data_IF_768567654426
#
_entry.id   IF_768567654426
#
_cell.length_a   1.000
_cell.length_b   1.000
_cell.length_c   1.000
_cell.angle_alpha   90.00
_cell.angle_beta   90.00
_cell.angle_gamma   90.00
#
_symmetry.space_group_name_H-M   'P 1'
#
loop_
_entity.id
_entity.type
_entity.pdbx_description
1 polymer ?
#
# COMPACT_ATOMS: atom_id res chain seq x y z
N UNK A 1 20.57 -13.07 -15.82
CA UNK A 1 19.37 -13.76 -15.92
C UNK A 1 17.99 -12.39 -16.68
N UNK A 2 17.80 -12.67 -17.21
CA UNK A 2 16.87 -11.42 -17.49
C UNK A 2 15.25 -12.52 -17.02
N UNK A 3 14.40 -11.62 -16.46
CA UNK A 3 13.29 -12.15 -15.99
C UNK A 3 12.50 -12.14 -17.13
N UNK A 4 11.60 -13.47 -17.23
CA UNK A 4 11.22 -13.47 -18.37
C UNK A 4 9.89 -12.54 -18.67
N UNK A 5 9.30 -12.30 -19.72
CA UNK A 5 7.95 -11.64 -19.98
C UNK A 5 6.82 -11.93 -19.00
N UNK A 6 6.61 -10.68 -18.35
CA UNK A 6 5.46 -10.68 -17.28
C UNK A 6 4.25 -10.85 -17.54
N UNK A 7 3.39 -12.22 -17.43
CA UNK A 7 2.22 -12.42 -18.00
C UNK A 7 1.17 -11.46 -17.11
N UNK A 8 0.68 -10.60 -17.97
CA UNK A 8 -0.58 -9.54 -17.02
C UNK A 8 -1.94 -10.08 -16.63
N UNK A 9 -2.04 -11.54 -17.92
CA UNK A 9 -2.89 -11.80 -18.02
C UNK A 9 -3.58 -12.40 -16.67
N UNK A 10 -3.25 -13.10 -15.77
CA UNK A 10 -3.26 -13.46 -14.25
C UNK A 10 -4.24 -13.06 -13.52
N UNK A 11 -4.23 -11.39 -12.89
CA UNK A 11 -5.08 -10.87 -12.25
C UNK A 11 -6.33 -11.22 -12.54
N UNK A 12 -7.26 -10.34 -14.02
CA UNK A 12 -8.37 -10.59 -13.76
C UNK A 12 -9.06 -11.41 -14.19
N UNK A 13 -8.83 -12.65 -13.84
CA UNK A 13 -8.97 -14.09 -14.72
C UNK A 13 -10.30 -14.43 -13.86
N UNK A 14 -9.74 -14.71 -12.25
CA UNK A 14 -11.07 -15.11 -11.50
C UNK A 14 -12.02 -14.25 -11.05
N UNK A 15 -11.91 -12.88 -11.11
CA UNK A 15 -12.45 -11.47 -11.00
C UNK A 15 -13.56 -11.48 -12.08
N UNK A 16 -12.62 -11.87 -13.24
CA UNK A 16 -14.23 -12.00 -14.87
C UNK A 16 -15.20 -13.37 -14.51
N UNK A 17 -14.40 -14.27 -14.13
CA UNK A 17 -15.26 -15.62 -14.02
C UNK A 17 -16.18 -15.54 -12.61
N UNK A 18 -15.84 -14.55 -12.02
CA UNK A 18 -16.74 -14.31 -10.33
C UNK A 18 -17.96 -12.94 -11.03
N UNK A 19 -17.76 -12.17 -12.05
CA UNK A 19 -18.49 -11.12 -12.49
C UNK A 19 -19.59 -11.92 -13.49
N UNK A 20 -18.85 -13.04 -14.51
CA UNK A 20 -19.47 -13.17 -15.48
C UNK A 20 -20.60 -14.36 -15.09
N UNK A 21 -20.44 -15.02 -13.76
CA UNK A 21 -21.26 -16.08 -13.24
C UNK A 21 -22.53 -15.53 -12.47
N UNK A 22 -22.05 -14.35 -11.45
CA UNK A 22 -23.07 -13.60 -10.92
C UNK A 22 -24.31 -12.79 -12.31
N UNK A 23 -24.16 -12.33 -13.28
CA UNK A 23 -24.74 -12.05 -14.78
C UNK A 23 -25.20 -13.18 -15.61
N UNK A 24 -25.01 -14.09 -15.51
CA UNK A 24 -25.24 -15.02 -15.99
C UNK A 24 -26.94 -15.97 -14.92
N UNK A 25 -27.02 -15.73 -13.62
CA UNK A 25 -28.12 -16.19 -12.59
C UNK A 25 -28.79 -14.96 -12.57
N UNK A 26 -30.18 -15.38 -12.99
CA UNK A 26 -31.72 -14.59 -12.41
C UNK A 26 -31.91 -14.65 -10.75
N UNK A 27 -31.43 -15.47 -10.34
CA UNK A 27 -31.43 -15.58 -8.90
C UNK A 27 -29.86 -16.25 -7.99
N UNK A 28 -28.94 -15.23 -7.75
CA UNK A 28 -27.25 -15.40 -7.94
C UNK A 28 -27.43 -15.40 -5.51
N UNK A 29 -27.19 -16.80 -5.48
CA UNK A 29 -27.12 -16.68 -4.00
C UNK A 29 -26.49 -15.88 -3.46
N UNK A 30 -26.27 -16.12 -1.67
CA UNK A 30 -25.37 -14.87 -1.23
C UNK A 30 -24.37 -15.19 -1.04
N UNK A 31 -23.12 -15.88 -1.44
CA UNK A 31 -22.17 -16.02 -1.60
C UNK A 31 -21.68 -15.48 -2.47
N UNK A 32 -22.19 -15.89 -3.92
CA UNK A 32 -21.83 -14.91 -5.47
C UNK A 32 -22.12 -13.30 -4.58
N UNK A 33 -23.14 -13.36 -4.58
CA UNK A 33 -23.84 -11.44 -4.00
C UNK A 33 -22.29 -11.02 -3.44
N UNK A 34 -22.26 -11.46 -2.69
CA UNK A 34 -21.01 -11.29 -1.75
C UNK A 34 -19.56 -11.25 -2.57
N UNK A 35 -19.06 -11.98 -3.42
CA UNK A 35 -18.21 -11.67 -3.90
C UNK A 35 -18.01 -11.17 -4.98
N UNK A 36 -18.72 -10.54 -5.99
CA UNK A 36 -18.94 -9.98 -6.88
C UNK A 36 -19.45 -8.22 -6.69
N UNK A 37 -19.87 -8.21 -5.31
CA UNK A 37 -19.96 -6.95 -4.69
C UNK A 37 -18.58 -6.49 -4.66
N UNK A 38 -17.63 -7.35 -3.64
CA UNK A 38 -15.93 -7.17 -3.47
C UNK A 38 -15.62 -7.44 -4.84
N UNK A 39 -15.71 -7.62 -5.66
CA UNK A 39 -14.96 -7.75 -7.18
C UNK A 39 -15.26 -6.28 -7.58
N UNK A 40 -16.74 -5.54 -7.22
CA UNK A 40 -16.76 -4.41 -7.69
C UNK A 40 -16.37 -2.99 -7.04
N UNK A 41 -16.42 -3.47 -5.73
CA UNK A 41 -15.95 -2.64 -4.60
C UNK A 41 -14.42 -2.22 -3.91
N UNK A 42 -13.96 -3.22 -4.49
CA UNK A 42 -12.55 -3.68 -4.31
C UNK A 42 -11.40 -3.56 -4.82
N UNK A 43 -11.52 -4.82 -5.44
CA UNK A 43 -10.72 -5.62 -6.34
C UNK A 43 -10.37 -4.85 -7.48
N UNK A 44 -11.58 -4.71 -8.26
CA UNK A 44 -12.04 -3.57 -9.75
C UNK A 44 -10.79 -2.26 -9.23
N UNK A 45 -11.83 -1.38 -8.63
CA UNK A 45 -11.34 -0.47 -8.31
C UNK A 45 -9.71 -0.18 -8.31
N UNK A 46 -9.19 -0.79 -6.75
CA UNK A 46 -7.72 -1.28 -6.70
C UNK A 46 -6.67 -1.54 -8.00
N UNK A 47 -7.33 -2.44 -8.75
CA UNK A 47 -6.54 -2.57 -9.80
C UNK A 47 -6.36 -1.67 -10.69
N UNK A 48 -7.32 -0.94 -11.21
CA UNK A 48 -7.48 0.51 -12.18
C UNK A 48 -6.39 1.28 -11.58
N UNK A 49 -6.54 1.44 -10.14
CA UNK A 49 -6.12 2.31 -9.18
C UNK A 49 -3.87 2.47 -9.23
N UNK A 50 -3.89 0.63 -9.02
CA UNK A 50 -2.36 0.39 -8.94
C UNK A 50 -1.88 0.90 -10.54
N UNK A 51 -2.74 0.26 -11.20
CA UNK A 51 -2.28 0.45 -12.57
C UNK A 51 -2.01 1.46 -13.43
N UNK A 52 -2.98 2.40 -12.77
CA UNK A 52 -3.03 4.16 -13.39
C UNK A 52 -1.86 4.79 -12.64
N UNK A 53 -0.92 3.97 -11.47
CA UNK A 53 -0.36 4.98 -10.40
C UNK A 53 0.44 3.76 -9.57
N UNK A 54 1.67 2.98 -10.90
CA UNK A 54 2.42 2.05 -10.46
C UNK A 54 3.51 2.46 -9.52
N UNK A 55 4.23 3.83 -9.38
CA UNK A 55 5.04 4.25 -8.85
C UNK A 55 5.18 3.68 -7.10
N UNK A 56 5.99 3.54 -6.62
CA UNK A 56 6.31 2.62 -5.49
C UNK A 56 6.30 3.79 -4.69
N UNK A 57 6.21 5.26 -4.63
CA UNK A 57 5.74 6.21 -4.14
C UNK A 57 3.75 6.04 -3.82
N UNK A 58 3.16 5.21 -4.02
CA UNK A 58 2.00 5.26 -4.37
C UNK A 58 1.61 3.96 -3.43
N UNK A 59 2.66 3.13 -3.44
CA UNK A 59 2.58 1.72 -2.55
C UNK A 59 1.35 1.75 -1.14
N UNK A 60 1.81 2.92 -0.60
CA UNK A 60 1.60 2.88 0.65
C UNK A 60 -0.16 3.17 0.65
N UNK A 61 -0.42 4.40 -0.24
CA UNK A 61 -1.75 4.68 -0.35
C UNK A 61 -2.68 3.82 -0.77
N UNK A 62 -2.33 3.03 -1.95
CA UNK A 62 -2.94 1.64 -2.21
C UNK A 62 -3.06 0.47 -1.47
N UNK A 63 -2.12 0.65 -0.12
CA UNK A 63 -2.34 -0.12 0.80
C UNK A 63 -3.65 -0.07 1.42
N UNK A 64 -3.41 1.79 2.56
CA UNK A 64 -4.46 2.20 2.85
C UNK A 64 -5.87 2.13 2.15
N UNK A 65 -6.17 2.73 0.75
CA UNK A 65 -7.15 2.43 0.30
C UNK A 65 -7.59 1.19 0.00
N UNK A 66 -7.21 0.35 -0.15
CA UNK A 66 -7.59 -1.25 -0.08
C UNK A 66 -8.12 -1.48 1.60
N UNK A 67 -7.56 -1.10 2.05
CA UNK A 67 -8.03 -1.01 3.62
C UNK A 67 -9.42 -0.20 3.88
N UNK A 68 -9.36 0.89 3.54
CA UNK A 68 -10.64 1.64 3.83
C UNK A 68 -11.82 1.37 2.67
N UNK A 69 -11.60 0.50 1.59
CA UNK A 69 -12.69 0.07 0.49
C UNK A 69 -13.31 -1.28 1.12
N UNK A 70 -12.28 -1.69 1.84
CA UNK A 70 -12.70 -2.90 2.46
C UNK A 70 -13.78 -2.68 4.09
N UNK A 71 -13.99 -1.65 4.33
CA UNK A 71 -14.67 -1.64 5.46
C UNK A 71 -16.13 -1.80 5.68
N UNK A 72 -16.45 -1.16 4.79
CA UNK A 72 -18.49 -2.07 4.50
C UNK A 72 -18.59 -3.74 4.68
N UNK A 73 -17.42 -4.30 4.73
CA UNK A 73 -18.02 -5.98 4.81
C UNK A 73 -18.15 -6.07 6.25
N UNK A 74 -18.99 -6.83 6.04
CA UNK A 74 -19.60 -7.30 8.24
C UNK A 74 -18.23 -7.97 8.38
N UNK A 75 -18.39 -7.73 10.23
CA UNK A 75 -17.79 -8.00 11.02
C UNK A 75 -16.71 -9.46 10.74
N UNK A 76 -17.20 -10.60 10.39
CA UNK A 76 -16.77 -11.53 10.08
C UNK A 76 -15.54 -11.78 8.86
N UNK A 77 -16.65 -10.95 7.57
CA UNK A 77 -15.48 -10.79 6.28
C UNK A 77 -14.63 -10.31 6.51
N UNK A 78 -15.08 -9.25 7.18
CA UNK A 78 -13.79 -7.66 7.29
C UNK A 78 -12.63 -8.59 8.05
N UNK A 79 -12.83 -9.32 9.33
CA UNK A 79 -11.59 -10.27 9.96
C UNK A 79 -11.09 -11.00 8.74
N UNK A 80 -11.28 -11.92 7.72
CA UNK A 80 -10.96 -12.56 6.99
C UNK A 80 -9.98 -11.66 5.61
N UNK A 81 -10.56 -10.24 5.41
CA UNK A 81 -9.80 -9.42 4.58
C UNK A 81 -8.62 -9.06 5.16
N UNK A 82 -9.17 -8.28 6.02
CA UNK A 82 -7.94 -7.78 6.85
C UNK A 82 -6.52 -8.32 7.46
N UNK A 83 -6.76 -10.28 7.85
CA UNK A 83 -5.88 -11.11 7.53
C UNK A 83 -5.16 -11.24 6.39
N UNK A 84 -5.85 -11.14 5.29
CA UNK A 84 -5.40 -11.14 4.13
C UNK A 84 -4.68 -9.84 3.97
N UNK A 85 -4.97 -8.73 4.19
CA UNK A 85 -4.10 -7.32 3.67
C UNK A 85 -2.54 -7.59 4.72
N UNK A 86 -3.00 -7.66 6.02
CA UNK A 86 -2.35 -7.74 7.00
C UNK A 86 -0.60 -8.73 6.97
N UNK A 87 -0.98 -9.95 6.16
CA UNK A 87 -0.06 -10.71 5.44
C UNK A 87 0.75 -9.97 4.26
N UNK A 88 0.17 -9.36 3.43
CA UNK A 88 0.42 -8.73 2.22
C UNK A 88 0.98 -6.89 2.61
N UNK A 89 0.83 -6.65 4.25
CA UNK A 89 1.13 -5.60 4.14
C UNK A 89 2.30 -4.92 4.08
N UNK A 90 3.42 -5.10 3.02
CA UNK A 90 4.57 -4.80 3.06
C UNK A 90 4.88 -3.10 2.93
N UNK A 91 3.95 -2.79 2.37
CA UNK A 91 4.29 -1.34 1.64
C UNK A 91 3.94 -0.24 2.83
N UNK A 92 3.20 -0.77 4.29
CA UNK A 92 3.18 -0.72 5.56
C UNK A 92 4.12 -0.51 6.36
N UNK A 93 5.37 -0.83 6.00
CA UNK A 93 6.49 -1.22 6.32
C UNK A 93 6.80 0.85 6.39
N UNK A 94 8.01 1.39 7.69
CA UNK A 94 8.21 2.91 7.69
C UNK A 94 8.98 3.28 6.54
N UNK A 95 9.83 2.52 6.52
CA UNK A 95 10.50 3.10 4.91
C UNK A 95 9.55 3.26 3.92
N UNK A 96 8.56 2.69 3.63
CA UNK A 96 7.70 2.63 2.22
C UNK A 96 7.00 3.67 2.73
N UNK A 97 6.23 3.97 3.87
CA UNK A 97 5.72 4.99 4.35
C UNK A 97 5.93 6.23 4.22
N UNK A 98 7.66 6.44 4.46
CA UNK A 98 8.55 7.60 4.46
C UNK A 98 8.73 7.78 2.19
N UNK A 99 8.81 7.02 2.20
CA UNK A 99 8.73 7.05 0.82
C UNK A 99 7.41 7.72 0.14
N UNK A 100 6.51 6.97 0.44
CA UNK A 100 5.36 7.52 -0.08
C UNK A 100 5.00 9.17 0.21
N UNK A 101 5.35 9.41 1.47
CA UNK A 101 5.51 11.14 2.31
C UNK A 101 6.19 11.91 1.32
N UNK A 102 7.31 11.61 1.33
CA UNK A 102 8.26 12.74 0.48
C UNK A 102 7.51 12.35 -1.05
N UNK A 103 6.72 11.36 -1.49
CA UNK A 103 5.73 11.62 -3.10
C UNK A 103 4.59 12.82 -2.56
N UNK A 104 4.20 13.00 -1.28
CA UNK A 104 2.88 13.48 -1.19
C UNK A 104 3.00 15.34 -1.77
N UNK A 105 1.61 15.34 -1.86
CA UNK A 105 1.46 16.89 -2.65
C UNK A 105 1.41 17.90 -1.60
N UNK A 106 1.32 17.58 -0.34
CA UNK A 106 1.36 18.73 0.63
C UNK A 106 2.55 18.40 0.90
N UNK A 107 3.58 19.81 0.97
CA UNK A 107 5.02 20.26 1.32
C UNK A 107 5.08 19.78 2.84
N UNK A 108 3.96 19.88 3.75
CA UNK A 108 4.44 19.49 4.89
C UNK A 108 4.52 18.09 5.50
N UNK A 109 3.74 17.31 4.90
CA UNK A 109 3.67 15.85 4.58
C UNK A 109 5.10 15.76 4.35
N UNK A 110 5.61 16.28 3.15
CA UNK A 110 7.44 15.77 2.48
C UNK A 110 8.18 16.41 3.50
N UNK A 111 8.17 17.30 4.20
CA UNK A 111 8.65 17.85 5.23
C UNK A 111 9.13 16.88 6.26
N UNK A 112 7.73 15.98 7.11
CA UNK A 112 8.05 15.58 7.80
C UNK A 112 8.60 14.39 7.23
N UNK A 113 8.75 13.67 6.51
CA UNK A 113 9.39 12.66 6.14
C UNK A 113 10.81 13.18 5.68
N UNK A 114 11.22 13.94 5.15
CA UNK A 114 12.43 14.51 5.49
C UNK A 114 12.95 14.48 6.54
N UNK A 115 12.25 15.15 7.94
CA UNK A 115 13.28 14.88 8.68
C UNK A 115 13.08 13.74 9.79
N UNK A 116 12.53 12.34 9.24
CA UNK A 116 12.69 11.61 9.70
C UNK A 116 13.78 10.26 8.75
N UNK A 117 13.50 10.79 7.67
CA UNK A 117 14.75 10.38 6.82
C UNK A 117 16.45 10.57 7.37
N UNK A 118 16.52 11.96 7.31
CA UNK A 118 17.78 12.92 8.18
C UNK A 118 18.42 12.18 9.45
N UNK A 119 17.21 11.90 10.53
CA UNK A 119 17.39 11.54 11.59
C UNK A 119 17.73 9.70 11.63
N UNK A 120 17.17 9.12 10.64
CA UNK A 120 17.40 7.84 10.43
C UNK A 120 19.24 7.91 9.49
N UNK A 121 19.29 8.64 8.86
CA UNK A 121 20.92 8.86 7.87
C UNK A 121 21.66 9.03 9.13
N UNK A 122 21.65 9.75 10.37
CA UNK A 122 22.39 10.31 11.34
C UNK A 122 22.73 8.76 12.07
N UNK A 123 21.76 8.04 12.38
CA UNK A 123 22.12 7.16 12.83
C UNK A 123 22.60 5.58 12.24
N UNK A 124 23.60 5.37 12.85
CA UNK A 124 24.29 4.05 12.17
C UNK A 124 23.38 2.66 12.03
N UNK A 125 22.67 2.33 11.31
CA UNK A 125 21.81 1.17 10.97
C UNK A 125 23.17 0.14 11.03
N UNK A 126 22.56 -0.90 12.27
CA UNK A 126 23.14 -2.02 12.34
C UNK A 126 23.12 -2.66 11.51
N UNK A 127 23.97 -3.61 11.10
CA UNK A 127 24.22 -4.68 9.82
C UNK A 127 23.07 -4.58 9.20
N UNK A 128 22.01 -6.24 8.89
CA UNK A 128 21.39 -6.81 7.55
C UNK A 128 20.51 -5.80 8.30
N UNK A 129 19.67 -5.32 7.65
CA UNK A 129 18.38 -5.05 7.56
C UNK A 129 16.99 -6.36 7.99
N UNK A 130 16.45 -6.03 8.96
CA UNK A 130 15.36 -7.36 8.56
C UNK A 130 13.78 -6.39 8.82
N UNK A 131 13.39 -6.57 7.20
CA UNK A 131 12.33 -6.56 6.66
C UNK A 131 10.99 -7.34 7.64
N UNK A 132 10.06 -6.63 8.65
CA UNK A 132 9.23 -7.33 9.17
C UNK A 132 7.99 -6.27 8.67
N UNK A 133 6.68 -6.98 8.32
CA UNK A 133 5.60 -6.61 8.18
C UNK A 133 4.81 -6.15 9.52
N UNK A 134 4.39 -4.60 9.38
CA UNK A 134 3.59 -4.02 10.90
C UNK A 134 2.89 -4.77 10.75
N UNK A 135 2.19 -4.13 12.27
CA UNK A 135 0.98 -4.42 12.40
C UNK A 135 0.02 -2.99 11.91
N UNK A 136 -0.61 -3.58 10.88
CA UNK A 136 -1.76 -2.63 10.03
C UNK A 136 -2.74 -1.64 11.14
N UNK A 137 -2.78 -0.45 11.21
CA UNK A 137 -4.20 0.30 11.51
C UNK A 137 -5.07 0.17 10.71
N UNK A 138 -6.09 -0.61 10.94
CA UNK A 138 -7.46 -1.09 9.91
C UNK A 138 -8.36 -0.08 10.24
N UNK A 139 -7.98 1.12 11.20
CA UNK A 139 -9.14 2.02 11.30
C UNK A 139 -8.33 3.70 11.19
N UNK A 140 -6.96 3.45 10.13
CA UNK A 140 -6.38 4.47 9.82
C UNK A 140 -7.50 5.37 8.84
N UNK A 141 -7.71 7.17 9.47
CA UNK A 141 -8.17 7.88 8.93
C UNK A 141 -7.35 8.14 7.68
N UNK A 142 -5.65 7.81 7.14
CA UNK A 142 -5.42 8.60 6.05
C UNK A 142 -3.82 7.58 6.35
N UNK A 143 -3.10 7.38 4.91
CA UNK A 143 -1.86 6.26 4.92
C UNK A 143 -1.33 6.91 6.00
N UNK A 144 -1.12 7.95 6.28
CA UNK A 144 0.37 8.51 7.10
C UNK A 144 0.28 7.85 8.24
N UNK A 145 -1.21 7.58 8.97
CA UNK A 145 -1.32 6.73 10.00
C UNK A 145 -1.08 4.90 9.96
N UNK A 146 -0.87 4.37 9.08
CA UNK A 146 -0.99 3.05 8.30
C UNK A 146 -0.63 2.31 9.71
N UNK A 147 0.41 2.39 9.90
CA UNK A 147 0.96 1.89 11.21
C UNK A 147 1.66 2.79 12.39
N UNK A 148 1.92 1.88 13.68
CA UNK A 148 2.42 2.75 14.71
C UNK A 148 4.50 2.58 14.98
N UNK A 149 4.77 3.73 14.63
CA UNK A 149 5.68 4.82 14.27
C UNK A 149 6.77 3.83 15.91
N UNK A 150 6.05 3.48 16.46
CA UNK A 150 7.21 3.45 17.98
C UNK A 150 7.65 1.79 18.25
N UNK A 151 6.79 1.42 17.50
CA UNK A 151 7.02 -0.42 17.04
C UNK A 151 7.94 -0.59 16.03
N UNK A 152 8.62 0.48 15.06
CA UNK A 152 9.72 -0.28 14.04
C UNK A 152 11.44 1.03 14.51
N UNK A 153 12.25 0.46 14.55
CA UNK A 153 13.23 1.47 14.33
C UNK A 153 13.35 1.60 13.08
N UNK A 154 13.62 2.91 13.04
CA UNK A 154 13.31 3.95 11.19
C UNK A 154 14.97 3.89 11.01
N UNK A 155 14.79 2.77 9.55
CA UNK A 155 16.17 2.97 8.59
C UNK A 155 16.27 4.15 7.85
N UNK A 156 16.75 4.08 7.11
CA UNK A 156 16.75 5.33 6.17
C UNK A 156 16.01 4.39 4.33
N UNK A 157 15.32 4.56 3.99
CA UNK A 157 14.58 4.10 3.12
C UNK A 157 16.18 3.64 1.58
N UNK A 158 15.95 2.60 1.27
CA UNK A 158 16.91 2.47 0.35
C UNK A 158 17.29 3.21 -1.44
N UNK A 159 15.78 3.82 -1.56
CA UNK A 159 15.31 4.69 -2.51
C UNK A 159 16.16 5.94 -2.30
N UNK A 160 16.54 6.39 -0.82
CA UNK A 160 16.81 7.56 -0.67
C UNK A 160 18.39 7.59 -0.61
N UNK A 161 18.59 6.43 -0.31
CA UNK A 161 19.99 6.29 0.48
C UNK A 161 21.44 6.76 -0.99
N UNK A 162 21.14 7.18 -1.73
CA UNK A 162 22.03 7.64 -3.30
C UNK A 162 21.79 9.08 -3.06
N UNK A 163 20.64 9.63 -2.23
CA UNK A 163 20.17 11.36 -3.09
C UNK A 163 21.40 12.09 -1.74
N UNK A 164 21.35 12.83 -2.42
CA UNK A 164 22.20 14.30 -1.50
C UNK A 164 21.02 14.62 -0.50
N UNK A 165 21.94 15.45 0.74
CA UNK A 165 20.78 16.14 1.10
C UNK A 165 20.03 16.84 0.49
N UNK A 166 21.17 18.21 -0.14
CA UNK A 166 20.46 19.30 -0.99
C UNK A 166 19.35 18.42 -2.15
N UNK A 167 19.60 17.35 -2.71
CA UNK A 167 18.44 16.84 -3.32
C UNK A 167 16.94 16.41 -2.94
N UNK A 168 17.13 15.71 -1.76
CA UNK A 168 16.20 15.62 -0.76
C UNK A 168 15.16 16.65 -0.67
N UNK A 169 16.17 17.78 -0.17
CA UNK A 169 15.52 19.09 0.06
C UNK A 169 14.69 19.80 -0.95
N UNK A 170 15.38 19.53 -2.10
CA UNK A 170 14.93 20.15 -3.24
C UNK A 170 13.42 19.15 -3.36
N UNK A 171 13.59 17.98 -3.51
CA UNK A 171 12.71 17.33 -4.02
C UNK A 171 10.99 18.10 -2.67
N UNK A 172 11.45 18.04 -1.36
CA UNK A 172 10.40 18.65 -0.33
C UNK A 172 9.68 19.90 -0.70
N UNK A 173 10.70 20.50 -1.55
CA UNK A 173 9.98 22.48 -2.48
C UNK A 173 9.31 21.79 -3.46
N UNK A 174 9.96 21.27 -4.24
CA UNK A 174 9.45 20.87 -5.48
C UNK A 174 8.12 20.02 -5.88
N UNK A 175 8.32 18.99 -5.27
CA UNK A 175 7.43 18.08 -5.20
C UNK A 175 7.95 16.62 -6.14
N UNK A 176 8.08 15.55 -6.13
CA UNK A 176 8.37 14.71 -6.85
C UNK A 176 7.57 14.50 -8.55
#
# INVERSE_FOLDING_TARGET
>A
MEPGLLNHSRWLTAANRILRLYAAKTDPDKKLVILATYVMKVYGPMWFTIKSNPSCINGTRHLWQTISLSRYLSPDLKKIVDNVIQRNGYFGHPENVLVAMLGDDMETIRELAYQQIMKARSNNAPGVRTFKIPALNFDAEDYTKIMTWEEFEITEPPLTANLSDEALKSIVKSGL
#
